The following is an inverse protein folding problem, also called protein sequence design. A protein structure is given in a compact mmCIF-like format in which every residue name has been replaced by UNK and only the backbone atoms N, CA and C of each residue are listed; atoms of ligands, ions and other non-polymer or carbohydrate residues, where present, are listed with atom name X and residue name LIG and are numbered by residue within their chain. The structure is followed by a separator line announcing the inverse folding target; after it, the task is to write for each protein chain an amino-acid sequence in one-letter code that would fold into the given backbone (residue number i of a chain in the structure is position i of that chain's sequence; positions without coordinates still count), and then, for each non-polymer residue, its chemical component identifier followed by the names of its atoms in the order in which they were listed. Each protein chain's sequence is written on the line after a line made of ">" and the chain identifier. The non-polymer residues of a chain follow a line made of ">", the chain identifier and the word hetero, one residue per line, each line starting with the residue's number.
data_IF_631485190779
#
_entry.id   IF_631485190779
#
_cell.length_a   1.000
_cell.length_b   1.000
_cell.length_c   1.000
_cell.angle_alpha   90.00
_cell.angle_beta   90.00
_cell.angle_gamma   90.00
#
_symmetry.space_group_name_H-M   'P 1'
#
loop_
_entity.id
_entity.type
_entity.pdbx_description
1 polymer ?
#
# COMPACT_ATOMS: atom_id res chain seq x y z
N UNK A 1 -24.84 -5.33 13.54
CA UNK A 1 -25.41 -5.09 12.54
C UNK A 1 -24.59 -5.82 11.87
N UNK A 2 -24.87 -6.93 10.95
CA UNK A 2 -24.25 -7.70 9.69
C UNK A 2 -24.71 -6.73 8.74
N UNK A 3 -23.39 -6.73 7.82
CA UNK A 3 -23.60 -5.95 6.80
C UNK A 3 -24.22 -7.19 5.54
N UNK A 4 -25.32 -6.70 4.96
CA UNK A 4 -26.14 -7.76 3.90
C UNK A 4 -25.37 -8.04 2.71
N UNK A 5 -25.40 -9.21 2.52
CA UNK A 5 -24.99 -9.26 0.44
C UNK A 5 -25.09 -8.14 0.11
N UNK A 6 -26.60 -7.16 -0.15
CA UNK A 6 -26.92 -6.32 -0.87
C UNK A 6 -25.94 -5.09 -0.52
N UNK A 7 -25.48 -5.21 0.60
CA UNK A 7 -24.88 -3.80 1.12
C UNK A 7 -23.20 -3.96 0.59
N UNK A 8 -22.69 -5.50 0.67
CA UNK A 8 -21.53 -5.78 0.19
C UNK A 8 -21.48 -5.45 -1.16
N UNK A 9 -22.54 -5.85 -2.05
CA UNK A 9 -22.69 -5.71 -3.21
C UNK A 9 -23.06 -4.17 -3.77
N UNK A 10 -23.06 -3.69 -2.79
CA UNK A 10 -23.73 -1.94 -3.59
C UNK A 10 -22.47 -0.99 -3.10
N UNK A 11 -21.39 -1.67 -1.97
CA UNK A 11 -19.78 -1.02 -1.79
C UNK A 11 -19.00 -1.53 -3.03
N UNK A 12 -19.22 -2.88 -3.06
CA UNK A 12 -18.60 -3.51 -4.56
C UNK A 12 -19.05 -2.71 -5.99
N UNK A 13 -20.30 -2.15 -6.40
CA UNK A 13 -20.67 -1.71 -7.87
C UNK A 13 -19.74 -0.44 -7.38
N UNK A 14 -20.09 0.31 -6.50
CA UNK A 14 -19.23 1.76 -6.58
C UNK A 14 -17.60 1.70 -6.65
N UNK A 15 -17.02 0.42 -6.26
CA UNK A 15 -15.40 0.42 -6.80
C UNK A 15 -15.39 -0.22 -8.08
N UNK A 16 -16.26 -1.23 -8.48
CA UNK A 16 -16.29 -2.11 -10.18
C UNK A 16 -16.69 -1.29 -11.19
N UNK A 17 -17.48 0.18 -11.15
CA UNK A 17 -17.53 1.45 -11.83
C UNK A 17 -16.35 2.06 -12.45
N UNK A 18 -15.10 2.40 -11.07
CA UNK A 18 -13.98 2.73 -11.39
C UNK A 18 -13.08 1.51 -12.45
N UNK A 19 -13.23 0.13 -11.47
CA UNK A 19 -12.48 -0.64 -12.32
C UNK A 19 -12.58 -0.73 -13.44
N UNK A 20 -13.97 -0.81 -14.49
CA UNK A 20 -14.11 -0.81 -15.57
C UNK A 20 -13.41 -0.50 -17.09
N UNK A 21 -13.27 0.82 -16.25
CA UNK A 21 -12.73 2.03 -17.12
C UNK A 21 -11.04 1.74 -17.36
N UNK A 22 -10.62 1.26 -16.62
CA UNK A 22 -8.90 1.31 -16.42
C UNK A 22 -7.59 0.29 -16.93
N UNK A 23 -8.41 -0.89 -18.01
CA UNK A 23 -7.85 -2.48 -17.97
C UNK A 23 -8.34 -2.79 -19.55
N UNK A 24 -7.38 -2.22 -20.91
CA UNK A 24 -7.87 -2.55 -22.15
C UNK A 24 -6.69 -2.20 -22.96
N UNK A 25 -5.78 -1.86 -22.96
CA UNK A 25 -4.20 -2.07 -23.71
C UNK A 25 -3.68 -2.64 -24.21
N UNK A 26 -4.31 -2.88 -25.72
CA UNK A 26 -3.84 -3.70 -26.31
C UNK A 26 -2.03 -3.84 -26.60
N UNK A 27 -1.10 -3.88 -27.00
CA UNK A 27 0.10 -3.97 -27.22
C UNK A 27 0.23 -3.89 -28.72
N UNK A 28 0.53 -2.71 -29.35
CA UNK A 28 1.05 -2.72 -30.48
C UNK A 28 2.54 -2.80 -30.39
N UNK A 29 3.14 -3.82 -31.75
CA UNK A 29 4.50 -4.13 -31.90
C UNK A 29 4.76 -1.95 -32.59
N UNK A 30 5.95 -1.64 -32.32
CA UNK A 30 6.61 -0.38 -32.67
C UNK A 30 8.19 -1.07 -32.12
N UNK A 31 9.09 -0.28 -33.24
CA UNK A 31 10.39 -0.77 -33.52
C UNK A 31 11.45 -0.36 -32.52
N UNK A 32 12.55 -0.53 -32.70
CA UNK A 32 13.51 -0.10 -31.82
C UNK A 32 13.70 1.38 -31.27
N UNK A 33 13.76 1.51 -29.91
CA UNK A 33 14.11 2.90 -29.53
C UNK A 33 15.66 3.13 -29.13
N UNK A 34 15.76 4.18 -29.25
CA UNK A 34 17.44 4.64 -29.55
C UNK A 34 18.08 4.49 -27.94
N UNK A 35 19.34 4.50 -28.40
CA UNK A 35 20.21 3.49 -27.23
C UNK A 35 20.70 4.87 -26.14
N UNK A 36 20.82 3.79 -24.71
CA UNK A 36 20.15 4.22 -23.28
C UNK A 36 21.66 5.21 -23.34
N UNK A 37 21.36 6.25 -22.60
CA UNK A 37 22.71 6.98 -21.76
C UNK A 37 23.39 6.42 -20.73
N UNK A 38 24.87 6.32 -20.84
CA UNK A 38 25.38 5.64 -19.83
C UNK A 38 25.32 6.84 -18.34
N UNK A 39 24.66 6.15 -17.08
CA UNK A 39 24.95 6.71 -15.99
C UNK A 39 26.59 6.27 -15.37
N UNK A 40 26.93 7.46 -15.68
CA UNK A 40 28.60 7.12 -14.83
C UNK A 40 28.70 7.01 -13.45
N UNK A 41 28.11 5.76 -13.00
CA UNK A 41 28.45 5.06 -11.29
C UNK A 41 29.91 4.85 -11.59
N UNK A 42 30.58 5.22 -10.37
CA UNK A 42 31.97 5.12 -10.06
C UNK A 42 31.94 3.26 -9.88
N UNK A 43 32.91 2.89 -9.93
CA UNK A 43 33.55 1.35 -9.89
C UNK A 43 34.06 1.22 -8.34
N UNK A 44 33.67 0.97 -7.35
CA UNK A 44 34.31 0.78 -6.05
C UNK A 44 35.09 -0.84 -5.86
N UNK A 45 36.59 -0.26 -6.01
CA UNK A 45 37.34 -1.60 -5.82
C UNK A 45 37.47 -1.66 -4.36
N UNK A 46 36.92 -3.29 -4.51
CA UNK A 46 37.41 -4.31 -3.48
C UNK A 46 38.39 -4.78 -2.96
N UNK A 47 39.21 -4.21 -2.31
CA UNK A 47 40.74 -4.85 -1.71
C UNK A 47 40.08 -5.12 -0.25
N UNK A 48 40.42 -6.71 -0.17
CA UNK A 48 39.73 -7.11 1.37
C UNK A 48 41.24 -7.00 2.17
N UNK A 49 40.76 -6.40 3.68
CA UNK A 49 41.93 -6.37 4.53
C UNK A 49 41.42 -5.80 6.10
N UNK A 50 40.05 -6.00 6.21
CA UNK A 50 39.81 -4.79 7.94
C UNK A 50 38.81 -6.07 8.86
N UNK A 51 39.65 -6.01 9.75
CA UNK A 51 39.28 -6.92 10.87
C UNK A 51 38.02 -6.58 11.90
N UNK A 52 36.87 -6.83 11.56
CA UNK A 52 35.77 -6.53 12.58
C UNK A 52 35.68 -6.83 14.25
N UNK A 53 35.43 -5.90 14.21
CA UNK A 53 34.89 -5.81 16.17
C UNK A 53 33.40 -5.96 16.50
N UNK A 54 33.20 -6.82 18.07
CA UNK A 54 32.07 -7.35 18.31
C UNK A 54 31.01 -6.14 18.78
N UNK A 55 30.11 -5.55 17.37
CA UNK A 55 29.42 -4.49 17.85
C UNK A 55 28.69 -3.59 16.28
N UNK A 56 29.49 -4.52 15.62
CA UNK A 56 28.83 -4.18 13.88
C UNK A 56 26.93 -4.98 14.03
N UNK A 57 26.37 -4.52 13.93
CA UNK A 57 24.83 -4.05 13.72
C UNK A 57 25.08 -4.18 11.71
N UNK A 58 25.14 -5.04 11.38
CA UNK A 58 25.51 -5.37 9.77
C UNK A 58 24.72 -3.73 8.99
N UNK A 59 25.89 -2.94 9.08
CA UNK A 59 25.65 -2.43 7.69
C UNK A 59 24.90 -2.63 6.32
N UNK A 60 23.44 -2.52 6.11
CA UNK A 60 22.64 -2.57 5.20
C UNK A 60 23.16 -1.88 4.29
N UNK A 61 23.91 -1.85 3.58
CA UNK A 61 24.29 -0.84 2.55
C UNK A 61 22.81 0.05 2.01
N UNK A 62 23.48 1.56 2.45
CA UNK A 62 22.33 2.10 2.32
C UNK A 62 21.23 2.49 0.55
N UNK A 63 19.88 1.85 0.83
CA UNK A 63 19.61 2.12 -0.44
C UNK A 63 19.43 3.83 -0.97
N UNK A 64 19.32 4.05 -1.65
CA UNK A 64 18.91 5.33 -2.59
C UNK A 64 17.48 5.53 -2.80
N UNK A 65 17.00 6.64 -2.78
CA UNK A 65 15.67 6.60 -3.28
C UNK A 65 15.17 6.24 -4.07
N UNK A 66 15.85 5.70 -5.27
CA UNK A 66 15.62 5.41 -6.38
C UNK A 66 15.29 3.90 -6.86
N UNK A 67 16.41 3.20 -5.64
CA UNK A 67 16.42 1.88 -5.03
C UNK A 67 15.27 1.72 -4.70
N UNK A 68 15.00 2.14 -3.55
CA UNK A 68 13.35 2.04 -2.66
C UNK A 68 12.71 1.94 -3.66
N UNK A 69 12.55 3.47 -4.53
CA UNK A 69 11.31 3.46 -5.79
C UNK A 69 11.29 2.07 -6.72
N UNK A 70 12.29 1.72 -6.81
CA UNK A 70 12.24 0.59 -8.44
C UNK A 70 11.96 -0.73 -7.25
N UNK A 71 12.22 -1.21 -6.02
CA UNK A 71 12.07 -2.24 -5.43
C UNK A 71 10.94 -2.56 -4.66
N UNK A 72 10.24 -1.30 -4.24
CA UNK A 72 9.36 -1.51 -3.43
C UNK A 72 7.93 -2.08 -4.55
N UNK A 73 7.21 -3.29 -3.45
CA UNK A 73 6.05 -3.78 -4.28
C UNK A 73 5.48 -4.29 -2.93
N UNK A 74 4.19 -4.65 -3.39
CA UNK A 74 3.46 -5.47 -1.85
C UNK A 74 3.73 -6.79 -1.47
N UNK A 75 4.15 -7.55 -0.49
CA UNK A 75 4.98 -8.31 0.38
C UNK A 75 3.32 -8.84 0.62
N UNK A 76 2.79 -9.97 0.71
CA UNK A 76 1.84 -10.65 1.32
C UNK A 76 2.08 -12.07 2.02
N UNK A 77 3.16 -12.39 2.45
CA UNK A 77 3.53 -13.77 3.26
C UNK A 77 4.90 -12.80 3.88
N UNK A 78 4.62 -13.33 5.39
CA UNK A 78 5.73 -12.60 5.93
C UNK A 78 5.99 -13.46 7.55
N UNK A 79 7.23 -13.23 7.50
CA UNK A 79 8.19 -14.13 9.04
C UNK A 79 7.14 -13.18 9.93
N UNK A 80 7.00 -14.16 11.04
CA UNK A 80 5.97 -14.06 12.54
C UNK A 80 6.78 -13.29 13.44
N UNK A 81 8.59 -12.92 12.97
CA UNK A 81 9.36 -12.07 14.17
C UNK A 81 8.63 -10.71 13.99
N UNK A 82 8.44 -10.37 15.18
CA UNK A 82 8.21 -8.97 15.94
C UNK A 82 8.84 -7.87 15.06
N UNK A 83 8.21 -6.63 14.27
CA UNK A 83 8.97 -5.00 14.14
C UNK A 83 9.61 -4.88 15.11
N UNK A 84 11.04 -4.01 15.61
CA UNK A 84 11.58 -3.01 16.65
C UNK A 84 10.59 -1.86 16.52
N UNK A 85 10.62 -1.27 17.57
CA UNK A 85 9.75 -0.13 18.42
C UNK A 85 10.56 1.04 17.46
N UNK A 86 11.59 1.33 17.43
CA UNK A 86 12.66 1.82 16.61
C UNK A 86 11.93 2.03 15.00
N UNK A 87 11.96 1.21 13.89
CA UNK A 87 11.61 0.96 13.02
C UNK A 87 10.31 1.32 12.92
N UNK A 88 8.94 0.84 13.92
CA UNK A 88 7.80 1.54 13.56
C UNK A 88 7.81 2.89 13.75
N UNK A 89 8.40 3.29 14.83
CA UNK A 89 8.58 5.01 14.83
C UNK A 89 9.40 5.61 13.86
N UNK A 90 10.21 5.16 13.25
CA UNK A 90 10.82 5.86 11.91
C UNK A 90 9.55 5.83 10.70
N UNK A 91 8.70 4.73 10.62
CA UNK A 91 8.22 4.28 9.76
C UNK A 91 6.88 5.61 9.90
N UNK A 92 6.07 5.34 10.78
CA UNK A 92 4.98 6.66 11.52
C UNK A 92 5.69 7.86 11.15
N UNK A 93 6.95 8.16 11.29
CA UNK A 93 7.79 9.48 11.29
C UNK A 93 7.62 9.95 9.80
N UNK A 94 7.64 8.94 8.80
CA UNK A 94 7.87 8.88 7.27
C UNK A 94 6.52 9.42 6.96
N UNK A 95 5.59 9.06 7.46
CA UNK A 95 4.18 9.08 7.12
C UNK A 95 3.62 10.75 7.54
N UNK A 96 4.20 11.10 8.76
CA UNK A 96 3.91 12.64 9.19
C UNK A 96 4.43 13.65 8.20
N UNK A 97 5.44 13.25 7.63
CA UNK A 97 6.27 13.83 6.54
C UNK A 97 5.68 14.24 5.57
N UNK A 98 4.14 13.48 4.64
CA UNK A 98 2.97 13.88 3.76
C UNK A 98 2.96 15.55 3.86
N UNK A 99 2.81 15.52 2.53
CA UNK A 99 2.05 17.11 2.51
C UNK A 99 0.43 16.79 3.04
N UNK A 100 -0.06 17.95 2.86
CA UNK A 100 -1.78 17.98 3.43
C UNK A 100 -2.39 19.35 2.73
N UNK A 101 -3.77 19.40 2.44
CA UNK A 101 -4.40 20.41 2.19
C UNK A 101 -4.39 21.38 3.41
N UNK A 102 -4.28 22.70 3.11
CA UNK A 102 -4.01 23.70 4.07
C UNK A 102 -3.56 23.00 5.41
N UNK A 103 -1.90 22.58 4.99
CA UNK A 103 -1.50 21.73 6.10
C UNK A 103 -2.46 21.30 7.47
N UNK A 104 -3.39 20.82 7.45
CA UNK A 104 -4.80 20.06 7.63
C UNK A 104 -3.46 18.90 9.05
N UNK A 105 -3.04 18.66 8.19
CA UNK A 105 -2.12 16.83 8.77
C UNK A 105 -3.37 16.23 9.39
N UNK A 106 -4.79 15.68 8.80
CA UNK A 106 -5.65 14.86 8.90
C UNK A 106 -5.38 13.33 9.21
N UNK A 107 -3.93 12.87 9.04
CA UNK A 107 -3.88 11.41 9.39
C UNK A 107 -3.87 11.02 10.69
N UNK A 108 -4.57 9.85 11.53
CA UNK A 108 -4.22 9.27 12.33
C UNK A 108 -3.24 7.84 12.25
N UNK A 109 -2.89 7.27 13.38
CA UNK A 109 -2.18 6.08 12.92
C UNK A 109 -2.58 4.53 14.02
N UNK A 110 -3.32 4.03 14.06
CA UNK A 110 -3.59 2.77 14.95
C UNK A 110 -2.83 1.31 14.76
N UNK A 111 -1.17 1.62 15.77
CA UNK A 111 -0.02 0.22 15.54
C UNK A 111 -0.93 -0.92 16.40
N UNK A 112 -1.41 -1.72 15.85
CA UNK A 112 -1.55 -3.02 16.28
C UNK A 112 -0.93 -4.59 16.04
N UNK A 113 -0.58 -4.49 17.41
CA UNK A 113 0.64 -5.40 17.64
C UNK A 113 -0.03 -7.06 17.92
N UNK A 114 -1.01 -6.49 19.45
CA UNK A 114 -1.35 -7.77 20.10
C UNK A 114 -2.41 -9.07 19.19
N UNK A 115 -1.75 -9.61 19.34
CA UNK A 115 -2.11 -11.12 18.62
C UNK A 115 -3.69 -11.41 18.76
N UNK A 116 -4.51 -11.29 19.36
CA UNK A 116 -5.84 -11.63 20.04
C UNK A 116 -6.76 -10.32 19.23
N UNK A 117 -5.82 -8.87 19.22
CA UNK A 117 -6.66 -8.18 18.10
C UNK A 117 -6.59 -8.22 16.69
N UNK A 118 -4.85 -8.51 16.14
CA UNK A 118 -5.04 -9.14 15.13
C UNK A 118 -5.99 -10.06 14.28
N UNK A 119 -6.15 -11.02 15.36
CA UNK A 119 -6.72 -12.13 15.04
C UNK A 119 -8.66 -11.71 14.71
N UNK A 120 -9.06 -10.77 15.66
CA UNK A 120 -10.16 -10.15 15.26
C UNK A 120 -10.24 -9.53 13.83
N UNK A 121 -9.41 -8.63 13.80
CA UNK A 121 -9.45 -8.00 12.60
C UNK A 121 -9.20 -8.54 11.19
N UNK A 122 -8.41 -10.04 11.39
CA UNK A 122 -8.66 -11.00 10.38
C UNK A 122 -9.60 -11.61 9.87
N UNK A 123 -10.24 -12.00 10.85
CA UNK A 123 -11.45 -12.75 10.73
C UNK A 123 -12.81 -11.83 10.19
N UNK A 124 -12.53 -10.70 10.15
CA UNK A 124 -13.40 -9.62 9.85
C UNK A 124 -12.64 -9.81 8.01
N UNK A 125 -11.11 -9.77 8.08
CA UNK A 125 -10.76 -9.46 6.25
C UNK A 125 -11.25 -10.57 5.74
N UNK A 126 -10.97 -12.10 6.41
CA UNK A 126 -11.01 -12.97 5.67
C UNK A 126 -12.49 -13.12 5.10
N UNK A 127 -13.27 -13.21 5.93
CA UNK A 127 -15.04 -12.81 5.49
C UNK A 127 -15.24 -11.57 3.98
N UNK A 128 -14.95 -10.75 4.63
CA UNK A 128 -15.26 -9.95 3.32
C UNK A 128 -14.15 -10.20 2.15
N UNK A 129 -13.25 -10.85 2.48
CA UNK A 129 -12.31 -11.37 1.33
C UNK A 129 -13.17 -12.17 0.07
N UNK A 130 -13.76 -13.02 1.59
CA UNK A 130 -14.76 -14.89 0.61
C UNK A 130 -15.96 -14.01 0.36
N UNK A 131 -16.74 -13.12 0.97
CA UNK A 131 -17.68 -12.43 0.00
C UNK A 131 -17.53 -11.81 -1.23
N UNK A 132 -16.32 -11.03 -1.37
CA UNK A 132 -16.30 -9.81 -2.79
C UNK A 132 -15.32 -11.08 -3.47
N UNK A 133 -14.37 -12.33 -3.28
CA UNK A 133 -13.45 -12.81 -4.40
C UNK A 133 -14.39 -13.21 -5.53
N UNK A 134 -15.48 -14.11 -5.17
CA UNK A 134 -15.80 -14.69 -6.71
C UNK A 134 -17.13 -13.65 -6.54
N UNK A 135 -17.97 -12.48 -6.57
CA UNK A 135 -18.33 -12.02 -7.29
C UNK A 135 -17.61 -11.07 -8.48
N UNK A 136 -16.26 -11.15 -8.04
CA UNK A 136 -15.39 -9.70 -8.82
C UNK A 136 -14.45 -10.69 -9.62
N UNK A 137 -14.05 -11.81 -9.37
CA UNK A 137 -13.09 -12.04 -9.97
C UNK A 137 -13.11 -13.33 -10.53
N UNK A 138 -14.37 -14.14 -10.22
CA UNK A 138 -14.82 -15.20 -10.41
C UNK A 138 -14.03 -16.80 -9.37
N UNK A 139 -13.92 -17.68 -11.06
CA UNK A 139 -12.86 -18.42 -10.51
C UNK A 139 -11.39 -17.86 -11.19
N UNK A 140 -10.44 -17.68 -9.47
CA UNK A 140 -9.02 -17.00 -9.69
C UNK A 140 -8.60 -17.82 -10.64
N UNK A 141 -8.73 -19.53 -10.54
CA UNK A 141 -7.66 -19.99 -11.19
C UNK A 141 -7.54 -20.62 -12.73
N UNK A 142 -9.05 -20.19 -13.04
CA UNK A 142 -9.53 -19.34 -14.60
C UNK A 142 -9.15 -18.44 -15.32
N UNK A 143 -8.32 -17.74 -14.77
CA UNK A 143 -8.05 -16.59 -14.86
C UNK A 143 -6.27 -16.63 -16.11
N UNK A 144 -7.26 -16.19 -17.32
CA UNK A 144 -6.14 -16.23 -18.39
C UNK A 144 -4.77 -15.70 -18.33
N UNK A 145 -4.83 -14.01 -17.94
CA UNK A 145 -3.70 -13.33 -17.26
C UNK A 145 -2.72 -13.75 -16.59
N UNK A 146 -2.10 -14.29 -16.68
CA UNK A 146 -1.35 -15.17 -15.75
C UNK A 146 -0.25 -14.12 -14.89
N UNK A 147 -0.36 -13.01 -14.92
CA UNK A 147 0.06 -11.88 -14.06
C UNK A 147 -0.54 -11.83 -12.57
N UNK A 148 -2.43 -11.17 -13.49
CA UNK A 148 -3.40 -10.91 -12.42
C UNK A 148 -3.99 -11.85 -11.25
N UNK A 149 -4.17 -13.32 -12.24
CA UNK A 149 -4.25 -14.76 -11.43
C UNK A 149 -3.08 -14.86 -10.41
N UNK A 150 -2.11 -14.72 -10.69
CA UNK A 150 -0.90 -14.77 -9.61
C UNK A 150 -1.36 -13.71 -8.71
N UNK A 151 -1.19 -12.89 -8.95
CA UNK A 151 -1.74 -11.50 -7.77
C UNK A 151 -2.82 -11.95 -7.08
N UNK A 152 -4.20 -12.47 -7.78
CA UNK A 152 -5.02 -13.16 -6.71
C UNK A 152 -4.68 -13.98 -5.84
N UNK A 153 -4.18 -15.19 -6.34
CA UNK A 153 -3.75 -16.34 -5.09
C UNK A 153 -3.03 -15.92 -4.49
N UNK A 154 -1.96 -14.68 -4.37
CA UNK A 154 -1.66 -14.16 -3.31
C UNK A 154 -1.81 -13.60 -2.45
N UNK A 155 -3.19 -12.74 -3.15
CA UNK A 155 -3.86 -12.16 -2.05
C UNK A 155 -5.28 -13.07 -1.88
N UNK A 156 -5.63 -14.03 -2.07
CA UNK A 156 -6.06 -15.11 -1.07
C UNK A 156 -5.34 -15.81 -0.39
N UNK A 157 -4.05 -16.29 -0.23
CA UNK A 157 -3.19 -16.23 1.01
C UNK A 157 -2.80 -15.52 2.03
N UNK A 158 -2.83 -14.40 1.19
CA UNK A 158 -3.25 -13.39 2.08
C UNK A 158 -3.57 -13.36 2.87
N UNK A 159 -4.82 -13.17 2.56
CA UNK A 159 -6.58 -13.16 3.05
C UNK A 159 -6.78 -14.62 4.35
N UNK A 160 -6.28 -15.76 3.90
CA UNK A 160 -6.28 -16.73 4.60
C UNK A 160 -5.12 -16.48 5.83
N UNK A 161 -4.47 -15.82 6.15
CA UNK A 161 -3.03 -15.94 6.70
C UNK A 161 -2.77 -14.38 7.00
N UNK A 162 -3.71 -13.59 7.25
CA UNK A 162 -3.54 -11.71 7.56
C UNK A 162 -2.80 -11.18 8.70
N UNK A 163 -3.37 -12.38 9.86
CA UNK A 163 -2.73 -12.15 11.15
C UNK A 163 -1.08 -12.82 11.38
N UNK A 164 -0.70 -13.60 10.26
CA UNK A 164 0.53 -14.28 10.39
C UNK A 164 1.80 -12.51 10.34
N UNK A 165 1.21 -11.41 9.46
CA UNK A 165 1.80 -10.73 10.10
C UNK A 165 2.12 -9.73 11.21
N UNK A 166 3.20 -9.87 11.49
CA UNK A 166 3.45 -9.35 13.23
C UNK A 166 2.73 -8.13 13.28
N UNK A 167 2.71 -7.04 12.62
CA UNK A 167 2.53 -5.44 12.48
C UNK A 167 1.31 -5.39 11.36
N UNK A 168 0.03 -4.53 11.91
CA UNK A 168 -0.81 -3.94 11.40
C UNK A 168 -0.73 -2.66 12.02
N UNK A 169 -0.83 -1.47 10.90
CA UNK A 169 -0.82 -0.02 10.63
C UNK A 169 -2.39 0.10 10.29
N UNK A 170 -3.36 0.57 11.34
CA UNK A 170 -4.11 1.35 10.27
C UNK A 170 -4.43 2.91 10.35
N UNK A 171 -4.20 3.47 8.82
CA UNK A 171 -3.65 4.58 8.73
C UNK A 171 -5.33 4.84 8.41
N UNK A 172 -5.48 6.15 8.66
CA UNK A 172 -7.32 6.71 9.27
C UNK A 172 -6.91 8.15 8.77
N UNK A 173 -7.88 9.11 8.90
CA UNK A 173 -8.64 10.06 8.08
C UNK A 173 -9.09 10.75 9.34
N UNK A 174 -8.68 11.90 10.33
CA UNK A 174 -9.00 12.54 11.18
C UNK A 174 -10.18 13.67 10.51
N UNK A 175 -11.64 13.69 10.28
CA UNK A 175 -12.03 14.56 9.96
C UNK A 175 -12.58 15.96 10.85
N UNK A 176 -11.87 15.91 11.83
CA UNK A 176 -12.25 16.98 12.95
C UNK A 176 -10.39 17.73 12.39
N UNK A 177 -9.63 17.34 11.53
CA UNK A 177 -8.48 18.56 11.42
C UNK A 177 -8.64 19.04 10.21
N UNK A 178 -9.65 18.35 9.80
CA UNK A 178 -10.23 19.40 8.10
C UNK A 178 -10.76 20.73 8.58
N UNK A 179 -10.47 21.84 8.27
CA UNK A 179 -10.60 23.15 8.01
C UNK A 179 -12.21 23.24 6.70
N UNK A 180 -12.45 24.43 6.33
CA UNK A 180 -13.07 24.15 5.39
C UNK A 180 -12.83 24.62 4.25
N UNK A 181 -12.92 23.42 3.20
CA UNK A 181 -12.17 23.41 1.48
C UNK A 181 -13.28 23.30 0.74
N UNK A 182 -12.88 24.38 0.05
CA UNK A 182 -13.70 24.95 -1.32
C UNK A 182 -13.80 23.55 -2.45
N UNK A 183 -15.28 23.00 -2.65
CA UNK A 183 -14.76 22.44 -3.73
C UNK A 183 -15.67 22.59 -5.01
N UNK A 184 -15.24 21.99 -6.52
CA UNK A 184 -15.49 22.14 -7.14
C UNK A 184 -16.78 22.74 -7.54
N UNK A 185 -18.17 22.98 -6.72
CA UNK A 185 -19.19 22.85 -6.75
C UNK A 185 -19.26 24.59 -5.80
N UNK A 186 -18.29 24.93 -5.30
CA UNK A 186 -18.36 26.08 -4.62
C UNK A 186 -19.23 26.64 -3.35
N UNK A 187 -19.94 24.99 -2.82
CA UNK A 187 -20.90 24.83 -1.90
C UNK A 187 -20.93 23.84 -0.61
N UNK A 188 -20.04 23.22 -0.79
CA UNK A 188 -19.79 21.98 0.12
C UNK A 188 -18.11 22.16 1.42
N UNK A 189 -17.80 21.67 2.32
CA UNK A 189 -16.97 22.32 2.93
C UNK A 189 -16.02 21.22 3.14
N UNK A 190 -16.01 19.64 2.22
CA UNK A 190 -15.27 19.08 2.25
C UNK A 190 -14.84 18.34 1.31
N UNK A 191 -13.69 18.83 0.55
CA UNK A 191 -12.90 18.30 -0.82
C UNK A 191 -12.28 16.49 -0.26
N UNK A 192 -13.17 15.75 -0.35
CA UNK A 192 -12.73 14.27 0.07
C UNK A 192 -11.50 13.75 -0.74
N UNK A 193 -11.34 13.96 -1.96
CA UNK A 193 -10.07 13.45 -2.45
C UNK A 193 -8.98 14.11 -1.97
N UNK A 194 -8.32 15.31 -1.69
CA UNK A 194 -7.55 15.92 -0.81
C UNK A 194 -7.13 15.73 0.57
N UNK A 195 -8.49 15.55 1.27
CA UNK A 195 -8.55 14.76 2.04
C UNK A 195 -7.58 12.99 2.40
N UNK A 196 -8.74 12.30 1.50
CA UNK A 196 -7.78 10.77 1.34
C UNK A 196 -6.56 11.35 0.75
N UNK A 197 -6.38 12.34 -0.11
CA UNK A 197 -5.06 12.13 -0.79
C UNK A 197 -3.70 12.09 -0.21
N UNK A 198 -4.11 13.24 1.15
CA UNK A 198 -3.45 13.22 2.13
C UNK A 198 -2.46 12.19 3.26
N UNK A 199 -4.03 11.12 3.32
CA UNK A 199 -3.24 9.76 3.71
C UNK A 199 -3.03 9.25 3.06
N UNK A 200 -3.02 8.86 1.72
CA UNK A 200 -2.63 8.15 0.65
C UNK A 200 -0.87 8.50 0.45
N UNK A 201 -0.36 10.15 0.56
CA UNK A 201 0.61 10.40 0.62
C UNK A 201 1.50 9.98 1.68
N UNK A 202 0.95 9.81 2.95
CA UNK A 202 1.43 9.36 4.04
C UNK A 202 1.85 7.79 4.07
N UNK A 203 0.81 7.49 3.75
CA UNK A 203 1.01 5.81 3.78
C UNK A 203 2.14 5.33 2.26
N UNK A 204 2.04 6.45 1.30
CA UNK A 204 3.41 6.13 0.59
C UNK A 204 4.59 6.45 1.25
N UNK A 205 5.10 7.28 1.95
CA UNK A 205 5.77 7.98 2.62
C UNK A 205 6.76 6.28 3.49
N UNK A 206 5.36 6.28 4.21
CA UNK A 206 5.39 4.65 5.63
C UNK A 206 6.12 3.61 4.41
N UNK A 207 5.31 3.53 3.49
CA UNK A 207 5.76 2.09 2.63
C UNK A 207 7.18 2.46 2.12
N UNK A 208 7.73 3.71 1.82
CA UNK A 208 9.15 3.93 1.26
C UNK A 208 9.96 3.68 2.30
N UNK A 209 9.80 4.12 3.25
CA UNK A 209 10.50 3.77 5.22
C UNK A 209 10.46 2.52 5.48
N UNK A 210 9.48 1.47 5.48
CA UNK A 210 9.48 0.42 5.54
C UNK A 210 10.73 -0.93 4.24
N UNK A 211 10.16 0.18 2.94
CA UNK A 211 11.15 -0.72 2.00
C UNK A 211 12.94 -0.40 2.62
N UNK A 212 12.73 0.96 2.94
CA UNK A 212 14.44 1.38 3.18
C UNK A 212 14.49 0.20 4.41
N UNK A 213 13.93 -0.13 5.14
CA UNK A 213 14.10 -0.82 6.71
C UNK A 213 14.28 -2.12 6.22
N UNK A 214 14.17 -2.71 5.10
CA UNK A 214 14.26 -4.37 4.61
C UNK A 214 12.53 -4.67 5.46
N UNK A 215 11.13 -3.98 5.47
CA UNK A 215 10.20 -4.09 6.29
C UNK A 215 9.58 -4.54 5.22
N UNK A 216 8.96 -5.81 4.55
CA UNK A 216 8.11 -6.38 4.16
C UNK A 216 6.35 -5.14 4.42
N UNK A 217 5.64 -4.84 2.75
CA UNK A 217 4.46 -4.04 3.48
C UNK A 217 3.17 -4.65 2.44
N UNK A 218 2.13 -4.58 2.77
CA UNK A 218 0.66 -4.14 1.63
C UNK A 218 -0.21 -3.56 2.38
N UNK A 219 -0.70 -2.50 1.75
CA UNK A 219 -1.76 -1.86 1.97
C UNK A 219 -3.02 -2.56 1.32
N UNK A 220 -4.19 -2.18 2.01
CA UNK A 220 -5.33 -3.41 2.27
C UNK A 220 -6.60 -2.01 2.58
N UNK A 221 -7.58 -2.42 1.45
CA UNK A 221 -8.83 -1.54 2.24
C UNK A 221 -10.22 -2.76 2.51
N UNK A 222 -10.03 -3.51 2.51
CA UNK A 222 -11.19 -4.47 2.91
C UNK A 222 -11.62 -4.21 4.17
N UNK A 223 -10.67 -4.00 4.87
CA UNK A 223 -11.68 -4.09 6.37
C UNK A 223 -12.18 -2.76 6.69
N UNK A 224 -11.92 -1.61 5.78
CA UNK A 224 -12.98 -0.23 5.48
C UNK A 224 -14.23 -0.68 4.79
N UNK A 225 -14.44 -1.59 4.25
CA UNK A 225 -15.77 -2.06 3.82
C UNK A 225 -16.69 -2.45 5.59
N UNK A 226 -15.86 -2.88 6.42
CA UNK A 226 -16.45 -3.30 7.84
C UNK A 226 -15.85 -2.31 8.46
N UNK A 227 -16.03 -0.97 8.23
CA UNK A 227 -15.38 0.24 9.46
C UNK A 227 -16.13 0.52 10.72
N UNK A 228 -17.21 0.03 10.68
CA UNK A 228 -17.93 0.11 12.24
C UNK A 228 -17.37 -1.05 12.91
N UNK A 229 -16.88 -1.87 12.54
CA UNK A 229 -16.87 -3.37 13.54
C UNK A 229 -15.29 -2.93 13.53
N UNK A 230 -14.37 -2.93 12.92
CA UNK A 230 -13.11 -2.22 13.18
C UNK A 230 -12.82 -1.35 13.91
N UNK A 231 -14.08 -0.06 14.27
CA UNK A 231 -13.98 0.85 15.13
C UNK A 231 -14.40 0.56 16.50
N UNK A 232 -15.21 -0.59 16.99
CA UNK A 232 -15.73 -1.03 18.00
C UNK A 232 -14.49 -1.67 18.49
N UNK A 233 -13.37 -2.62 17.54
CA UNK A 233 -12.03 -3.37 18.15
C UNK A 233 -11.36 -2.62 18.54
N UNK A 234 -11.01 -1.66 17.79
CA UNK A 234 -10.13 -0.22 17.70
C UNK A 234 -10.04 0.61 18.70
N UNK A 235 -11.30 1.25 19.09
CA UNK A 235 -12.09 2.21 19.90
C UNK A 235 -11.67 3.82 18.97
N UNK A 236 -11.73 4.00 18.03
CA UNK A 236 -11.68 5.74 17.60
C UNK A 236 -12.91 6.38 17.40
N UNK A 237 -12.79 7.73 17.26
CA UNK A 237 -14.18 8.19 17.25
C UNK A 237 -15.01 8.46 16.17
N UNK A 238 -15.99 8.59 16.15
CA UNK A 238 -17.10 8.45 15.02
C UNK A 238 -16.48 9.35 13.54
N UNK A 239 -15.60 10.54 14.10
CA UNK A 239 -15.45 11.56 13.31
C UNK A 239 -13.53 10.93 12.52
N UNK A 240 -13.33 9.96 13.12
CA UNK A 240 -12.60 9.13 12.38
C UNK A 240 -12.80 7.74 12.08
N UNK A 241 -12.05 7.75 10.69
CA UNK A 241 -12.69 6.58 9.76
C UNK A 241 -11.11 5.56 9.36
N UNK A 242 -11.38 4.36 8.75
CA UNK A 242 -10.32 4.04 8.35
C UNK A 242 -9.98 4.50 6.90
N UNK A 243 -8.68 4.40 6.76
CA UNK A 243 -8.00 5.07 5.39
C UNK A 243 -8.01 3.37 4.74
N UNK A 244 -6.76 2.67 5.13
CA UNK A 244 -6.32 1.81 4.74
C UNK A 244 -6.13 0.96 6.12
N UNK A 245 -5.85 -0.32 5.94
CA UNK A 245 -4.88 -1.03 6.66
C UNK A 245 -3.33 -1.51 6.24
N UNK A 246 -2.60 -1.19 6.88
CA UNK A 246 -1.21 -1.61 5.96
C UNK A 246 -0.79 -3.25 6.62
N UNK A 247 -0.59 -4.36 6.40
CA UNK A 247 0.11 -5.18 6.99
C UNK A 247 1.80 -5.29 6.90
N UNK A 248 2.29 -5.66 8.09
CA UNK A 248 3.79 -5.82 7.43
C UNK A 248 4.45 -6.42 8.54
N UNK A 249 5.95 -6.65 8.20
CA UNK A 249 6.57 -8.02 8.49
C UNK A 249 7.59 -8.03 7.53
N UNK A 250 8.57 -9.13 7.90
CA UNK A 250 9.68 -9.44 7.04
C UNK A 250 9.19 -10.38 5.87
N UNK A 251 9.83 -10.33 4.72
CA UNK A 251 9.12 -11.02 3.66
C UNK A 251 9.28 -12.52 4.15
N UNK A 252 8.52 -13.18 3.80
CA UNK A 252 8.96 -14.96 4.15
C UNK A 252 9.02 -15.14 2.77
N UNK A 253 9.99 -16.26 2.42
CA UNK A 253 10.41 -16.94 1.08
C UNK A 253 9.15 -17.35 0.60
N UNK A 254 9.06 -17.35 -1.08
CA UNK A 254 10.14 -17.01 -1.69
C UNK A 254 9.64 -15.44 -1.95
N UNK A 255 9.23 -14.61 -1.25
CA UNK A 255 8.78 -13.22 -1.72
C UNK A 255 10.02 -12.44 -0.78
N UNK A 256 10.03 -11.35 -2.19
CA UNK A 256 11.37 -10.64 -1.88
C UNK A 256 11.48 -9.24 -2.29
N UNK A 257 12.14 -8.61 -2.12
CA UNK A 257 12.28 -7.34 -2.54
C UNK A 257 13.05 -7.64 -3.85
N UNK A 258 12.89 -6.57 -5.15
CA UNK A 258 12.92 -6.72 -6.36
C UNK A 258 12.76 -5.49 -7.29
N UNK A 259 13.31 -5.47 -8.69
CA UNK A 259 12.40 -4.66 -9.67
C UNK A 259 11.06 -4.81 -9.90
N UNK A 260 10.15 -3.40 -9.74
CA UNK A 260 9.12 -3.88 -10.56
C UNK A 260 8.73 -3.58 -11.99
N UNK A 261 7.56 -4.01 -12.61
CA UNK A 261 6.96 -3.36 -14.10
C UNK A 261 6.41 -2.45 -13.71
N UNK A 262 6.45 -1.42 -14.71
CA UNK A 262 5.70 -0.43 -14.90
C UNK A 262 5.23 -0.10 -15.94
N UNK A 263 3.86 0.38 -16.65
CA UNK A 263 4.05 1.21 -17.89
C UNK A 263 5.04 2.17 -18.41
N UNK A 264 5.47 1.80 -19.25
CA UNK A 264 6.67 3.12 -20.06
C UNK A 264 5.86 4.67 -20.17
N UNK A 265 6.48 5.59 -19.14
CA UNK A 265 6.81 7.24 -18.87
C UNK A 265 5.69 7.45 -19.85
N UNK A 266 6.14 7.16 -21.61
CA UNK A 266 5.30 7.96 -22.77
C UNK A 266 3.79 7.34 -23.17
N UNK A 267 3.66 6.27 -22.31
CA UNK A 267 2.09 5.46 -21.97
C UNK A 267 1.33 6.30 -21.49
N UNK A 268 1.60 7.08 -20.26
CA UNK A 268 1.16 7.97 -19.10
C UNK A 268 1.46 9.70 -19.31
N UNK A 269 2.58 9.98 -19.81
CA UNK A 269 2.97 11.31 -19.81
C UNK A 269 2.83 11.99 -20.99
N UNK A 270 2.03 13.37 -20.88
CA UNK A 270 1.47 14.25 -21.63
C UNK A 270 2.24 15.21 -21.49
N UNK A 271 3.17 16.00 -22.79
CA UNK A 271 3.09 17.05 -22.66
C UNK A 271 2.43 18.64 -23.05
N UNK A 272 1.75 19.12 -22.32
CA UNK A 272 1.25 20.40 -22.57
C UNK A 272 -0.76 19.88 -22.39
N UNK A 273 -0.68 19.04 -23.31
CA UNK A 273 -1.95 18.41 -23.37
C UNK A 273 -2.22 17.12 -23.74
N UNK A 274 -3.55 16.84 -23.82
CA UNK A 274 -3.97 14.99 -23.20
C UNK A 274 -3.29 14.50 -25.21
N UNK A 275 -2.90 13.31 -24.86
CA UNK A 275 -2.71 12.20 -25.74
C UNK A 275 -1.38 12.65 -26.54
N UNK A 276 -0.44 14.44 -26.43
CA UNK A 276 0.32 14.54 -27.05
C UNK A 276 1.86 13.74 -25.90
N UNK A 277 2.39 12.79 -26.44
CA UNK A 277 3.31 12.32 -25.44
C UNK A 277 4.73 13.20 -24.84
N UNK A 278 5.43 12.59 -23.73
CA UNK A 278 6.54 13.43 -23.11
C UNK A 278 7.65 12.97 -24.43
#
# INVERSE_FOLDING_TARGET
>A
MDVTPEQAKAGMDLWMGWAQHGVGGRRGHLAEGPPALPLSGRVIDRSPGVRHHPGDVARVAELGVFDVLHSLRAIREFEPDPIPDDAIATILEAGTRAPSPQNSQPWAFIVVRDPATRAQIAEIYRRVWNLVKEPVYGDIDAIEDRSQRRLLQATDRLAAAVDEAPLFIFAMLDRSKLGVMVTPDLQTLLEPSSAYGAVWAAIENMLLAARALEVGAITTNLTRLMDTEVRQILGYPEHVETVSMLALGRPRAPARFGPTTRRPVGEVGHSERWGRPI
#
